data_IF_664443978865
#
_entry.id   IF_664443978865
#
_cell.length_a   1.000
_cell.length_b   1.000
_cell.length_c   1.000
_cell.angle_alpha   90.00
_cell.angle_beta   90.00
_cell.angle_gamma   90.00
#
_symmetry.space_group_name_H-M   'P 1'
#
loop_
_entity.id
_entity.type
_entity.pdbx_description
1 polymer ?
#
# COMPACT_ATOMS: atom_id res chain seq x y z
N UNK A 1 21.03 -11.74 0.06
CA UNK A 1 19.78 -11.45 -0.44
C UNK A 1 19.23 -10.58 1.01
N UNK A 2 18.95 -9.57 0.60
CA UNK A 2 18.29 -9.34 2.37
C UNK A 2 16.60 -9.72 2.60
N UNK A 3 16.35 -9.77 3.61
CA UNK A 3 14.97 -10.64 3.69
C UNK A 3 14.15 -9.62 3.35
N UNK A 4 12.77 -10.36 3.02
CA UNK A 4 11.65 -10.00 2.53
C UNK A 4 10.61 -9.45 3.51
N UNK A 5 10.15 -8.23 3.86
CA UNK A 5 9.30 -8.27 4.56
C UNK A 5 7.88 -7.46 3.60
N UNK A 6 6.87 -8.19 4.39
CA UNK A 6 5.32 -8.62 3.69
C UNK A 6 4.25 -7.75 4.60
N UNK A 7 3.55 -6.63 4.42
CA UNK A 7 2.71 -5.73 5.45
C UNK A 7 1.65 -6.09 4.64
N UNK A 8 0.73 -6.47 5.79
CA UNK A 8 -0.84 -5.74 5.47
C UNK A 8 -1.47 -4.91 6.07
N UNK A 9 -2.26 -3.42 5.81
CA UNK A 9 -2.58 -2.73 6.87
C UNK A 9 -4.26 -3.67 7.23
N UNK A 10 -4.61 -3.71 7.65
CA UNK A 10 -5.80 -4.15 8.25
C UNK A 10 -6.71 -3.18 9.40
N UNK A 11 -7.86 -3.51 9.09
CA UNK A 11 -8.99 -3.01 9.92
C UNK A 11 -10.19 -3.41 10.63
N UNK A 12 -11.32 -3.93 9.82
CA UNK A 12 -12.79 -4.38 9.97
C UNK A 12 -13.06 -5.05 9.14
N UNK A 13 -12.72 -5.63 7.61
CA UNK A 13 -13.27 -6.16 6.81
C UNK A 13 -12.48 -7.49 6.73
N UNK A 14 -12.78 -8.93 7.56
CA UNK A 14 -13.01 -9.98 7.29
C UNK A 14 -12.98 -10.46 6.21
N UNK A 15 -13.96 -10.52 5.23
CA UNK A 15 -14.46 -10.77 3.97
C UNK A 15 -13.05 -10.79 3.04
N UNK A 16 -12.53 -9.29 3.02
CA UNK A 16 -12.04 -9.19 2.08
C UNK A 16 -10.53 -9.24 2.48
N UNK A 17 -9.91 -8.93 3.78
CA UNK A 17 -9.39 -9.67 4.40
C UNK A 17 -8.45 -11.48 4.21
N UNK A 18 -9.74 -12.26 3.87
CA UNK A 18 -9.63 -13.32 3.61
C UNK A 18 -9.40 -13.92 2.51
N UNK A 19 -9.68 -12.80 1.16
CA UNK A 19 -9.07 -13.08 -0.13
C UNK A 19 -7.91 -12.73 -0.48
N UNK A 20 -7.21 -11.58 0.54
CA UNK A 20 -6.02 -11.11 0.42
C UNK A 20 -4.95 -12.06 1.15
N UNK A 21 -5.25 -12.73 2.14
CA UNK A 21 -4.53 -13.91 2.60
C UNK A 21 -4.54 -15.01 1.43
N UNK A 22 -5.71 -15.46 1.33
CA UNK A 22 -5.82 -16.21 0.47
C UNK A 22 -4.75 -16.29 -1.07
N UNK A 23 -4.74 -15.16 -1.62
CA UNK A 23 -3.80 -14.57 -2.52
C UNK A 23 -2.59 -14.83 -2.42
N UNK A 24 -2.04 -14.18 -1.16
CA UNK A 24 -0.98 -13.99 -0.30
C UNK A 24 -0.51 -16.12 -0.40
N UNK A 25 -0.89 -16.73 -0.03
CA UNK A 25 -0.95 -18.25 0.50
C UNK A 25 -0.75 -18.84 -0.76
N UNK A 26 -1.29 -18.54 -1.98
CA UNK A 26 -1.14 -18.72 -3.37
C UNK A 26 -0.03 -18.42 -4.11
N UNK A 27 1.18 -17.39 -3.29
CA UNK A 27 2.86 -16.91 -3.90
C UNK A 27 3.06 -17.74 -4.39
N UNK A 28 3.92 -17.81 -5.37
CA UNK A 28 5.16 -19.13 -5.95
C UNK A 28 6.09 -19.22 -5.21
N UNK A 29 6.54 -18.04 -4.41
CA UNK A 29 7.63 -18.04 -3.70
C UNK A 29 7.27 -17.52 -2.18
N UNK A 30 6.20 -18.16 -1.11
CA UNK A 30 5.45 -17.63 -0.03
C UNK A 30 6.49 -18.09 1.39
N UNK A 31 7.68 -18.92 0.95
CA UNK A 31 8.46 -19.06 1.61
C UNK A 31 9.46 -18.42 2.09
N UNK A 32 9.67 -16.97 0.87
CA UNK A 32 10.64 -16.32 1.02
C UNK A 32 10.47 -15.04 1.97
N UNK A 33 9.43 -14.73 2.54
CA UNK A 33 9.25 -13.27 2.85
C UNK A 33 8.63 -13.79 4.25
N UNK A 34 8.86 -12.86 5.28
CA UNK A 34 8.30 -12.84 6.93
C UNK A 34 6.99 -12.02 6.70
N UNK A 35 5.62 -12.00 6.91
CA UNK A 35 4.38 -11.16 6.88
C UNK A 35 3.86 -10.72 7.58
N UNK A 36 3.68 -9.73 8.10
CA UNK A 36 3.34 -8.90 8.82
C UNK A 36 1.48 -8.27 9.11
N UNK A 37 0.75 -8.41 10.36
CA UNK A 37 -0.53 -7.67 9.89
C UNK A 37 -0.24 -6.84 10.89
N UNK A 38 -0.76 -5.45 10.28
CA UNK A 38 -0.85 -4.06 11.28
C UNK A 38 -2.46 -4.06 11.11
N UNK A 39 -2.83 -4.48 12.67
CA UNK A 39 -4.05 -4.59 12.80
C UNK A 39 -4.49 -3.08 13.60
N UNK A 40 -5.92 -2.24 12.55
CA UNK A 40 -6.26 -1.34 13.81
C UNK A 40 -7.57 -1.83 14.92
N UNK A 41 -7.65 -1.01 15.92
CA UNK A 41 -8.76 -1.02 16.48
C UNK A 41 -9.96 -0.71 16.07
N UNK A 42 -11.25 -0.83 16.78
CA UNK A 42 -12.80 -0.66 16.32
C UNK A 42 -12.89 1.39 17.01
N UNK A 43 -12.91 1.41 18.10
CA UNK A 43 -12.72 2.68 18.73
C UNK A 43 -11.57 3.48 18.35
N UNK A 44 -11.82 4.41 17.99
CA UNK A 44 -11.07 6.22 18.06
C UNK A 44 -10.59 6.08 18.89
N UNK A 45 -9.07 6.42 19.00
CA UNK A 45 -8.12 6.62 20.55
C UNK A 45 -8.81 8.43 20.98
N UNK A 46 -8.92 8.95 19.93
CA UNK A 46 -9.18 10.49 20.05
C UNK A 46 -10.49 10.81 20.44
N UNK A 47 -11.71 10.23 19.53
CA UNK A 47 -12.46 10.62 19.40
C UNK A 47 -13.99 10.01 20.34
N UNK A 48 -13.16 8.93 21.15
CA UNK A 48 -14.29 7.72 21.77
C UNK A 48 -15.37 7.66 20.59
N UNK A 49 -15.25 7.39 19.16
CA UNK A 49 -15.79 6.89 18.17
C UNK A 49 -15.75 5.65 17.85
N UNK A 50 -16.86 4.59 17.84
CA UNK A 50 -16.59 3.18 16.91
C UNK A 50 -16.64 3.79 15.37
N UNK A 51 -15.31 3.25 14.88
CA UNK A 51 -15.25 3.03 13.67
C UNK A 51 -15.37 1.45 13.29
N UNK A 52 -15.33 0.42 13.93
CA UNK A 52 -15.85 -0.64 13.21
C UNK A 52 -16.26 -1.77 14.29
N UNK A 53 -16.92 -2.41 14.28
CA UNK A 53 -17.23 -3.67 15.41
C UNK A 53 -15.89 -4.29 15.68
N UNK A 54 -16.34 -4.52 16.91
CA UNK A 54 -15.08 -5.09 17.61
C UNK A 54 -14.98 -6.69 17.07
N UNK A 55 -16.22 -7.50 17.00
CA UNK A 55 -16.01 -8.78 16.10
C UNK A 55 -15.54 -8.77 14.66
N UNK A 56 -15.63 -7.84 14.06
CA UNK A 56 -14.96 -7.73 12.17
C UNK A 56 -13.66 -7.61 12.98
N UNK A 57 -12.87 -6.81 13.49
CA UNK A 57 -11.56 -6.65 14.22
C UNK A 57 -10.55 -7.67 14.74
N UNK A 58 -11.55 -8.61 15.23
CA UNK A 58 -11.24 -9.67 15.93
C UNK A 58 -11.62 -11.38 15.11
N UNK A 59 -12.21 -10.78 14.14
CA UNK A 59 -12.10 -11.61 12.98
C UNK A 59 -11.04 -11.42 12.65
N UNK A 60 -10.65 -10.59 11.90
CA UNK A 60 -9.49 -10.10 11.12
C UNK A 60 -8.27 -10.78 11.45
N UNK A 61 -8.02 -10.78 12.72
CA UNK A 61 -6.77 -11.09 13.77
C UNK A 61 -6.78 -12.61 13.51
N UNK A 62 -8.00 -13.11 13.70
CA UNK A 62 -8.30 -14.59 13.65
C UNK A 62 -8.10 -15.40 12.10
N UNK A 63 -8.50 -14.60 11.29
CA UNK A 63 -8.29 -14.89 9.87
C UNK A 63 -6.77 -15.02 9.64
N UNK A 64 -5.85 -14.10 9.98
CA UNK A 64 -4.30 -13.98 10.25
C UNK A 64 -3.72 -15.16 10.81
N UNK A 65 -4.07 -15.46 12.02
CA UNK A 65 -3.26 -16.38 13.18
C UNK A 65 -3.73 -17.75 11.94
N UNK A 66 -4.93 -18.02 11.31
CA UNK A 66 -5.13 -19.18 10.52
C UNK A 66 -4.72 -19.52 9.78
N UNK A 67 -3.96 -18.02 8.80
CA UNK A 67 -3.65 -18.31 7.48
C UNK A 67 -2.15 -19.24 7.44
N UNK A 68 -2.09 -20.16 6.06
CA UNK A 68 -1.04 -20.78 5.97
C UNK A 68 0.44 -19.96 5.63
N UNK A 69 0.51 -18.86 6.20
CA UNK A 69 1.87 -17.80 5.69
C UNK A 69 2.84 -18.72 7.08
N UNK A 70 4.36 -18.40 6.37
CA UNK A 70 5.27 -18.44 7.09
C UNK A 70 5.74 -17.84 7.78
N UNK A 71 6.52 -17.40 9.11
CA UNK A 71 6.85 -16.70 9.80
C UNK A 71 5.79 -14.96 9.84
N UNK A 72 5.00 -15.38 10.38
CA UNK A 72 3.59 -14.08 10.75
C UNK A 72 4.40 -13.22 11.91
N UNK A 73 4.20 -12.06 11.92
CA UNK A 73 4.20 -11.24 12.91
C UNK A 73 2.54 -10.59 13.03
N UNK A 74 2.58 -9.73 14.14
CA UNK A 74 0.97 -9.01 14.32
C UNK A 74 1.52 -7.89 14.96
N UNK A 75 1.10 -6.67 14.73
CA UNK A 75 1.43 -5.28 15.15
C UNK A 75 -0.45 -4.84 15.67
N UNK A 76 -0.15 -4.99 16.90
CA UNK A 76 -2.22 -4.66 16.96
C UNK A 76 -2.56 -3.91 17.57
N UNK A 77 -2.76 -2.74 17.43
CA UNK A 77 -3.92 -1.33 18.61
C UNK A 77 -5.11 -1.89 18.94
N UNK A 78 -4.59 -0.98 20.38
CA UNK A 78 -6.26 -2.04 20.75
C UNK A 78 -6.80 -0.70 20.92
N UNK A 79 -6.87 0.33 20.50
CA UNK A 79 -7.99 1.49 19.54
C UNK A 79 -7.69 1.65 19.06
N UNK A 80 -8.67 2.15 17.71
CA UNK A 80 -8.31 2.95 16.52
C UNK A 80 -7.75 3.93 16.14
N UNK A 81 -6.73 4.43 15.80
CA UNK A 81 -5.52 4.95 15.44
C UNK A 81 -5.82 5.81 14.07
N UNK A 82 -6.41 5.27 12.93
CA UNK A 82 -6.40 5.61 11.81
C UNK A 82 -5.45 4.97 11.11
N UNK A 83 -5.84 5.12 9.73
CA UNK A 83 -4.83 4.57 8.36
C UNK A 83 -3.68 4.97 8.45
N UNK A 84 -3.53 6.60 9.15
CA UNK A 84 -2.26 7.44 8.83
C UNK A 84 -1.34 6.95 9.85
N UNK A 85 -1.78 6.47 10.55
CA UNK A 85 -0.91 6.34 12.04
C UNK A 85 -0.90 4.76 11.63
N UNK A 86 -1.67 4.01 11.45
CA UNK A 86 -0.89 2.68 11.07
C UNK A 86 -0.22 2.04 9.77
N UNK A 87 -0.07 3.10 8.37
CA UNK A 87 0.36 2.89 7.79
C UNK A 87 1.44 3.37 7.96
N UNK A 88 2.17 4.41 8.64
CA UNK A 88 3.49 4.92 9.65
C UNK A 88 4.18 3.89 10.02
N UNK A 89 3.47 3.03 10.81
CA UNK A 89 3.86 1.86 12.00
C UNK A 89 4.26 1.16 11.04
N UNK A 90 3.78 0.54 10.02
CA UNK A 90 4.34 -0.13 9.39
C UNK A 90 5.39 -0.17 8.43
N UNK A 91 4.94 1.06 7.57
CA UNK A 91 6.12 1.61 7.19
C UNK A 91 7.65 1.85 7.97
N UNK A 92 7.40 2.19 8.81
CA UNK A 92 8.68 2.18 10.09
C UNK A 92 9.43 0.71 10.38
N UNK A 93 8.29 0.09 10.99
CA UNK A 93 8.69 -1.26 11.25
C UNK A 93 8.86 -1.82 9.90
N UNK A 94 8.76 -1.96 8.99
CA UNK A 94 9.10 -3.00 7.57
C UNK A 94 10.35 -2.44 7.13
N UNK A 95 10.63 -1.26 7.24
CA UNK A 95 11.97 -0.62 6.82
C UNK A 95 13.28 -0.91 7.68
N UNK A 96 12.78 -0.84 8.81
CA UNK A 96 13.69 -1.15 9.69
C UNK A 96 13.84 -2.33 9.98
N UNK A 97 13.28 -3.54 9.59
CA UNK A 97 13.42 -4.70 10.11
C UNK A 97 14.51 -5.12 8.37
N UNK A 98 13.34 -5.07 7.29
CA UNK A 98 13.82 -5.73 5.92
C UNK A 98 14.39 -4.73 5.01
N UNK A 99 15.31 -5.08 4.11
CA UNK A 99 15.94 -4.05 2.96
C UNK A 99 14.38 -4.04 1.75
N UNK A 100 14.11 -4.92 1.39
CA UNK A 100 13.07 -5.19 0.58
C UNK A 100 11.30 -5.13 1.42
N UNK A 101 10.84 -4.69 0.74
CA UNK A 101 8.78 -4.45 1.41
C UNK A 101 7.99 -4.79 0.62
N UNK A 102 7.20 -5.12 0.56
CA UNK A 102 5.93 -4.73 -0.02
C UNK A 102 4.73 -4.52 1.03
N UNK A 103 4.41 -3.78 0.83
CA UNK A 103 3.13 -2.72 1.82
C UNK A 103 1.31 -3.54 0.95
N UNK A 104 0.49 -4.34 1.36
CA UNK A 104 -0.74 -4.43 0.93
C UNK A 104 -1.25 -3.95 1.80
N UNK A 105 -2.64 -3.07 1.17
CA UNK A 105 -3.81 -2.98 1.87
C UNK A 105 -4.65 -4.30 1.85
N UNK A 106 -5.99 -4.37 3.23
CA UNK A 106 -6.40 -5.20 3.01
C UNK A 106 -7.59 -5.86 2.24
N UNK A 107 -7.57 -5.07 1.32
CA UNK A 107 -8.42 -5.26 -0.14
C UNK A 107 -7.90 -4.90 -1.47
N UNK A 108 -6.20 -5.99 -0.85
CA UNK A 108 -5.56 -5.86 -2.67
C UNK A 108 -5.32 -7.01 -2.96
N UNK A 109 -5.96 -7.69 -3.83
CA UNK A 109 -5.61 -9.21 -4.07
C UNK A 109 -4.46 -9.09 -5.23
N UNK A 110 -4.16 -9.91 -5.06
CA UNK A 110 -2.28 -10.48 -5.88
C UNK A 110 -2.21 -11.33 -6.93
N UNK A 111 -2.03 -11.22 -7.91
CA UNK A 111 -1.77 -12.69 -8.78
C UNK A 111 -0.81 -13.53 -8.37
N UNK A 112 -0.50 -14.51 -8.53
CA UNK A 112 0.17 -15.48 -8.16
C UNK A 112 1.68 -15.67 -8.28
N UNK A 113 2.40 -15.09 -8.99
CA UNK A 113 3.77 -14.80 -9.25
C UNK A 113 3.94 -13.03 -8.63
N UNK A 114 3.31 -12.65 -8.13
CA UNK A 114 3.75 -11.21 -7.31
C UNK A 114 4.63 -11.46 -6.72
N UNK A 115 5.27 -11.66 -5.84
CA UNK A 115 6.21 -12.03 -4.71
C UNK A 115 7.15 -12.12 -5.55
N UNK A 116 7.60 -13.08 -6.63
CA UNK A 116 8.17 -13.57 -7.80
C UNK A 116 8.96 -12.32 -8.48
N UNK A 117 7.93 -11.45 -9.33
CA UNK A 117 8.04 -10.23 -9.88
C UNK A 117 8.80 -9.16 -9.26
N UNK A 118 8.29 -8.93 -7.89
CA UNK A 118 8.54 -8.27 -6.79
C UNK A 118 10.49 -7.97 -6.57
N UNK A 119 10.52 -9.63 -6.64
CA UNK A 119 12.26 -9.95 -6.38
C UNK A 119 12.47 -8.81 -7.90
N UNK A 120 12.54 -9.18 -8.63
CA UNK A 120 12.86 -8.59 -10.03
C UNK A 120 13.01 -7.08 -9.99
N UNK A 121 11.66 -6.58 -9.36
CA UNK A 121 11.62 -5.39 -9.83
C UNK A 121 12.38 -4.40 -8.99
N UNK A 122 13.00 -5.41 -7.39
CA UNK A 122 13.81 -4.86 -6.24
C UNK A 122 15.36 -4.45 -7.23
N UNK A 123 15.70 -5.51 -7.69
CA UNK A 123 17.05 -5.35 -8.26
C UNK A 123 17.24 -4.11 -9.50
N UNK A 124 16.08 -4.07 -10.15
CA UNK A 124 15.77 -2.97 -11.13
C UNK A 124 15.52 -1.76 -10.16
N UNK A 125 14.92 -1.70 -9.04
CA UNK A 125 14.59 0.01 -8.27
C UNK A 125 16.23 -0.27 -7.59
N UNK A 126 17.15 -0.70 -7.44
CA UNK A 126 18.40 -0.84 -6.95
C UNK A 126 19.46 0.45 -7.97
N UNK A 127 19.06 -0.22 -9.01
CA UNK A 127 19.49 0.75 -10.41
C UNK A 127 19.10 2.29 -10.69
N UNK A 128 17.40 2.38 -9.78
CA UNK A 128 16.79 4.00 -10.45
C UNK A 128 16.56 4.09 -8.59
N UNK A 129 17.48 5.22 -8.39
CA UNK A 129 17.57 5.86 -7.16
C UNK A 129 16.61 6.69 -7.14
N UNK A 130 16.07 7.38 -7.86
CA UNK A 130 14.95 8.51 -8.44
C UNK A 130 14.02 7.94 -7.99
N UNK A 131 13.77 6.43 -8.47
CA UNK A 131 12.37 5.75 -8.38
C UNK A 131 11.90 5.23 -6.57
N UNK A 132 11.07 5.69 -6.18
CA UNK A 132 10.33 5.16 -4.98
C UNK A 132 10.10 3.28 -4.95
N UNK A 133 9.27 3.84 -5.98
CA UNK A 133 8.27 2.55 -5.46
C UNK A 133 7.99 1.72 -6.88
N UNK A 134 7.56 0.92 -7.16
CA UNK A 134 6.78 0.12 -7.85
C UNK A 134 5.27 -0.90 -7.57
N UNK A 135 4.06 -0.02 -8.20
CA UNK A 135 2.99 -1.10 -8.19
C UNK A 135 2.38 -2.24 -8.73
N UNK A 136 1.65 -3.04 -8.40
CA UNK A 136 1.31 -4.06 -9.27
C UNK A 136 0.26 -3.60 -10.26
N UNK A 137 0.13 -2.16 -10.30
CA UNK A 137 -1.07 -1.93 -11.07
C UNK A 137 -2.74 -2.39 -10.65
N UNK A 138 -3.68 -1.52 -10.45
CA UNK A 138 -4.77 -2.08 -10.42
C UNK A 138 -6.24 -2.07 -11.62
N UNK A 139 -5.41 -1.10 -12.67
CA UNK A 139 -6.39 -0.78 -14.06
C UNK A 139 -5.64 -0.78 -14.95
N UNK A 140 -5.12 -1.88 -15.71
CA UNK A 140 -4.41 -1.95 -17.18
C UNK A 140 -4.42 -0.27 -17.81
N UNK A 141 -3.27 0.08 -18.47
CA UNK A 141 -3.62 0.93 -19.41
C UNK A 141 -2.78 0.81 -20.76
N UNK A 142 -2.56 -0.66 -20.75
CA UNK A 142 -2.36 -1.19 -22.31
C UNK A 142 -2.01 -2.41 -21.99
N UNK A 143 -1.58 -3.19 -23.24
CA UNK A 143 -1.70 -4.42 -23.74
C UNK A 143 0.00 -5.09 -22.70
N UNK A 144 1.13 -4.10 -22.84
CA UNK A 144 2.00 -4.63 -22.71
C UNK A 144 2.68 -4.97 -21.28
N UNK A 145 2.38 -6.20 -21.52
CA UNK A 145 3.07 -7.53 -19.72
C UNK A 145 4.16 -7.15 -19.36
N UNK A 146 5.64 -6.40 -19.99
CA UNK A 146 6.72 -6.24 -19.97
C UNK A 146 7.11 -4.94 -19.74
N UNK A 147 6.03 -4.00 -19.64
CA UNK A 147 6.38 -2.51 -19.79
C UNK A 147 6.26 -2.39 -17.71
N UNK A 148 7.00 -1.16 -17.59
CA UNK A 148 6.74 -0.10 -16.43
C UNK A 148 6.58 0.82 -17.02
N UNK A 149 5.87 1.59 -16.20
CA UNK A 149 5.63 3.20 -16.47
C UNK A 149 5.81 3.75 -15.65
N UNK A 150 6.29 4.93 -15.75
CA UNK A 150 6.43 6.23 -14.33
C UNK A 150 5.27 6.86 -14.77
N UNK A 151 4.52 7.29 -13.15
CA UNK A 151 3.34 8.09 -12.96
C UNK A 151 3.31 7.83 -11.62
N UNK A 152 2.15 8.48 -11.16
CA UNK A 152 1.25 8.78 -9.37
C UNK A 152 0.00 7.38 -10.13
N UNK A 153 0.06 6.70 -9.54
CA UNK A 153 -1.07 5.70 -9.51
C UNK A 153 -1.50 5.18 -8.05
N UNK A 154 -2.29 3.98 -7.55
CA UNK A 154 -2.42 3.87 -6.18
C UNK A 154 -1.59 3.21 -6.05
N UNK A 155 -0.87 3.33 -4.21
CA UNK A 155 0.35 3.07 -3.40
C UNK A 155 -0.26 1.15 -2.99
N UNK A 156 -1.39 0.77 -3.38
CA UNK A 156 -1.61 -0.46 -3.08
C UNK A 156 -0.83 -1.54 -3.34
N UNK A 157 -0.28 -2.18 -2.50
CA UNK A 157 0.52 -3.67 -3.00
C UNK A 157 1.94 -3.18 -3.82
N UNK A 158 2.30 -2.12 -3.40
CA UNK A 158 3.80 -1.76 -4.07
C UNK A 158 4.69 -2.29 -3.59
N UNK A 159 5.98 -2.49 -4.02
CA UNK A 159 7.52 -2.76 -3.86
C UNK A 159 8.20 -2.04 -3.65
N UNK A 160 8.54 -2.16 -2.86
CA UNK A 160 9.93 -0.95 -2.42
C UNK A 160 11.08 -0.96 -1.69
N UNK A 161 12.13 -0.80 -2.01
CA UNK A 161 13.46 -0.95 -0.89
C UNK A 161 13.47 0.24 0.43
N UNK A 162 14.06 -0.33 1.25
CA UNK A 162 13.88 0.04 3.10
C UNK A 162 14.46 1.54 2.84
N UNK A 163 15.52 1.78 2.09
CA UNK A 163 16.44 3.04 2.22
C UNK A 163 15.38 3.91 1.30
N UNK A 164 14.45 3.84 0.75
CA UNK A 164 13.41 4.69 -0.14
C UNK A 164 12.32 5.63 1.02
N UNK A 165 12.06 4.70 1.61
CA UNK A 165 11.54 5.13 2.95
C UNK A 165 12.30 5.95 3.88
N UNK A 166 13.51 5.61 4.36
CA UNK A 166 13.94 6.58 5.34
C UNK A 166 14.54 7.84 4.54
N UNK A 167 14.71 7.54 3.10
CA UNK A 167 14.92 9.08 2.44
C UNK A 167 13.63 9.91 2.39
N UNK A 168 12.63 9.50 2.41
CA UNK A 168 11.51 10.55 2.17
C UNK A 168 10.61 10.54 3.71
N UNK A 169 11.11 9.61 4.85
CA UNK A 169 10.23 9.75 5.89
C UNK A 169 10.53 11.25 6.62
N UNK A 170 11.62 11.87 7.00
CA UNK A 170 11.72 13.09 6.90
C UNK A 170 10.84 13.76 7.10
N UNK A 171 10.73 14.22 5.41
CA UNK A 171 9.88 15.31 4.62
C UNK A 171 8.09 14.83 4.81
N UNK A 172 7.89 13.56 5.11
CA UNK A 172 6.42 13.09 6.01
C UNK A 172 6.18 13.62 6.75
N UNK A 173 7.00 13.62 7.79
CA UNK A 173 7.27 13.77 9.51
C UNK A 173 7.15 15.07 9.56
N UNK A 174 7.52 16.32 8.91
CA UNK A 174 7.72 17.18 8.59
C UNK A 174 6.38 18.00 8.27
N UNK A 175 5.93 17.71 6.79
CA UNK A 175 4.29 18.51 5.92
C UNK A 175 3.07 17.52 6.19
N UNK A 176 3.12 16.42 6.71
CA UNK A 176 2.07 15.65 6.41
C UNK A 176 1.30 15.32 8.26
N UNK A 177 2.79 14.64 9.08
CA UNK A 177 2.23 14.13 10.17
C UNK A 177 1.64 14.87 11.48
N UNK A 178 1.93 16.04 11.47
CA UNK A 178 1.23 17.53 12.64
C UNK A 178 0.12 17.36 12.16
N UNK A 179 -0.79 17.21 10.90
CA UNK A 179 -2.12 17.20 10.51
C UNK A 179 -2.91 16.30 11.23
N UNK A 180 -2.26 14.79 11.44
CA UNK A 180 -3.29 13.90 11.76
C UNK A 180 -2.60 12.71 12.97
N UNK A 181 -1.03 13.27 13.56
CA UNK A 181 -0.71 12.66 14.67
C UNK A 181 -1.43 12.45 15.74
N UNK A 182 -2.75 13.35 16.21
CA UNK A 182 -2.74 13.93 17.48
C UNK A 182 -4.60 13.39 17.60
N UNK A 183 -5.35 13.26 16.49
CA UNK A 183 -6.69 12.62 16.48
C UNK A 183 -7.12 12.32 15.32
N UNK A 184 -8.66 11.80 15.53
CA UNK A 184 -9.23 11.05 14.58
C UNK A 184 -8.84 11.67 12.90
N UNK A 185 -8.64 10.49 12.44
CA UNK A 185 -8.41 10.88 11.07
C UNK A 185 -9.68 11.71 9.92
N UNK A 186 -10.74 11.21 10.37
CA UNK A 186 -11.96 12.21 9.95
C UNK A 186 -11.94 13.72 10.18
N UNK A 187 -10.85 14.01 11.41
CA UNK A 187 -10.95 15.36 11.93
C UNK A 187 -9.82 15.71 11.50
N UNK A 188 -9.19 15.39 10.23
CA UNK A 188 -7.79 16.18 10.06
C UNK A 188 -7.98 17.24 9.43
N UNK A 189 -7.11 18.38 9.73
CA UNK A 189 -7.28 19.72 9.00
C UNK A 189 -6.84 19.56 7.42
N UNK A 190 -7.47 19.25 6.70
CA UNK A 190 -7.46 19.59 5.41
C UNK A 190 -7.58 21.01 4.50
N UNK A 191 -6.96 21.98 5.28
CA UNK A 191 -6.94 23.14 4.83
C UNK A 191 -5.71 23.32 5.27
N UNK A 192 -5.10 23.23 6.16
CA UNK A 192 -4.14 23.41 6.79
C UNK A 192 -3.16 22.35 6.13
N UNK A 193 -3.48 21.05 5.77
CA UNK A 193 -2.55 19.70 4.54
C UNK A 193 -2.24 20.50 3.19
N UNK A 194 -3.74 21.26 2.83
CA UNK A 194 -3.72 22.27 1.25
C UNK A 194 -2.62 23.05 1.60
N UNK A 195 -2.80 23.95 2.34
CA UNK A 195 -1.91 25.53 2.55
C UNK A 195 -0.23 24.67 2.80
N UNK A 196 -0.34 23.52 3.43
CA UNK A 196 1.63 23.12 3.64
C UNK A 196 1.75 22.06 2.00
N UNK A 197 0.68 21.85 1.18
CA UNK A 197 0.90 21.53 -0.28
C UNK A 197 1.18 22.93 -1.10
N UNK A 198 0.67 23.83 -0.90
CA UNK A 198 0.89 25.32 -1.27
C UNK A 198 1.88 25.58 -1.46
N UNK A 199 2.64 25.92 -0.42
CA UNK A 199 3.86 26.13 0.81
C UNK A 199 5.06 25.61 -0.08
N UNK A 200 5.08 24.16 -0.57
CA UNK A 200 5.89 23.40 -0.91
C UNK A 200 6.04 23.58 -2.55
N UNK A 201 4.78 24.64 -3.61
CA UNK A 201 4.91 24.48 -4.95
C UNK A 201 3.57 23.74 -5.39
N UNK A 202 3.35 22.22 -4.73
CA UNK A 202 2.14 21.78 -4.95
C UNK A 202 0.56 22.45 -5.28
N UNK A 203 0.50 22.66 -6.58
CA UNK A 203 -0.92 23.30 -6.74
C UNK A 203 -1.33 21.88 -7.12
N UNK A 204 -2.81 21.40 -6.83
CA UNK A 204 -3.36 20.42 -7.16
C UNK A 204 -3.32 19.91 -8.51
N UNK A 205 -2.80 19.28 -8.87
CA UNK A 205 -2.74 19.10 -10.65
C UNK A 205 -3.98 18.09 -10.79
N UNK A 206 -4.33 17.47 -12.08
CA UNK A 206 -5.44 16.35 -12.41
C UNK A 206 -5.91 15.51 -11.83
N UNK A 207 -4.29 15.06 -11.23
CA UNK A 207 -4.59 13.86 -10.59
C UNK A 207 -4.10 14.36 -8.96
N UNK A 208 -4.95 15.26 -8.47
CA UNK A 208 -4.40 15.96 -6.69
C UNK A 208 -3.70 15.52 -5.85
N UNK A 209 -3.13 15.82 -5.11
CA UNK A 209 -2.45 15.37 -3.77
C UNK A 209 -3.69 15.19 -2.88
N UNK A 210 -4.07 13.67 -3.01
CA UNK A 210 -5.47 13.85 -1.89
C UNK A 210 -4.82 14.14 -0.30
N UNK A 211 -5.75 14.39 0.67
CA UNK A 211 -5.61 14.98 2.41
C UNK A 211 -5.63 13.34 3.15
N UNK A 212 -5.38 12.39 2.02
CA UNK A 212 -4.37 11.25 2.33
C UNK A 212 -3.21 10.83 2.96
N UNK A 213 -2.94 9.76 3.35
CA UNK A 213 -1.67 9.50 3.84
C UNK A 213 -0.69 8.55 2.63
N UNK A 214 -1.52 8.98 1.50
CA UNK A 214 -0.62 8.56 0.57
C UNK A 214 -0.39 9.75 -0.87
N UNK A 215 -1.22 10.54 -0.36
CA UNK A 215 -0.78 12.33 -0.59
C UNK A 215 0.05 12.43 0.06
N UNK A 216 0.34 12.24 1.45
CA UNK A 216 1.32 12.93 2.48
C UNK A 216 2.55 12.03 1.60
N UNK A 217 2.89 10.88 1.37
CA UNK A 217 4.08 9.82 1.08
C UNK A 217 4.34 10.48 -0.38
N UNK A 218 3.53 10.94 -1.13
CA UNK A 218 3.74 11.54 -2.33
C UNK A 218 4.42 13.03 -2.45
N UNK A 219 3.93 13.87 -1.51
CA UNK A 219 4.68 15.42 -1.17
C UNK A 219 5.95 14.84 -0.92
N UNK A 220 6.01 13.64 -0.11
CA UNK A 220 7.61 13.12 0.82
C UNK A 220 8.54 12.58 -0.46
N UNK A 221 7.98 12.27 -1.36
CA UNK A 221 8.60 11.72 -2.99
C UNK A 221 8.74 12.86 -3.71
N UNK A 222 7.95 13.43 -3.94
CA UNK A 222 8.18 15.05 -4.89
C UNK A 222 9.26 15.82 -3.91
N UNK A 223 9.22 15.98 -2.78
CA UNK A 223 10.40 16.93 -2.07
C UNK A 223 11.54 15.77 -2.38
N UNK A 224 12.16 14.45 -2.34
CA UNK A 224 13.45 14.08 -2.13
C UNK A 224 13.83 13.45 -3.61
N UNK A 225 12.59 14.24 -4.79
CA UNK A 225 12.95 14.28 -6.02
C UNK A 225 13.01 12.78 -6.41
N UNK A 226 11.96 12.05 -6.08
CA UNK A 226 11.87 10.53 -6.43
C UNK A 226 10.19 10.75 -6.84
N UNK A 227 10.35 9.69 -7.85
CA UNK A 227 8.93 9.36 -8.62
C UNK A 227 8.13 8.01 -8.29
N UNK A 228 7.24 7.71 -8.44
CA UNK A 228 6.87 6.24 -8.83
C UNK A 228 6.83 5.48 -10.21
N UNK A 229 6.64 4.02 -9.95
CA UNK A 229 6.06 3.57 -10.96
C UNK A 229 5.50 2.43 -11.17
N UNK A 230 4.80 1.98 -12.13
CA UNK A 230 3.51 1.15 -11.89
C UNK A 230 3.85 0.00 -13.44
N UNK A 231 3.18 -1.82 -13.02
CA UNK A 231 3.13 -2.28 -14.33
C UNK A 231 2.05 -1.52 -15.21
N UNK A 232 2.07 -1.67 -16.30
CA UNK A 232 1.56 -1.40 -17.48
C UNK A 232 -0.17 -2.30 -17.20
N UNK A 233 0.29 -3.75 -17.10
CA UNK A 233 -0.86 -5.12 -16.72
C UNK A 233 -1.11 -4.88 -15.37
N UNK A 234 -1.93 -5.09 -15.03
CA UNK A 234 -2.50 -5.48 -13.65
C UNK A 234 -1.85 -7.00 -13.13
N UNK A 235 -1.36 -7.00 -12.05
CA UNK A 235 -0.77 -7.66 -10.96
C UNK A 235 -1.56 -7.76 -9.77
N UNK A 236 -2.27 -7.08 -9.89
CA UNK A 236 -3.26 -7.43 -7.93
C UNK A 236 -4.90 -6.52 -9.05
N UNK A 237 -5.71 -6.67 -8.30
CA UNK A 237 -6.95 -6.26 -8.19
C UNK A 237 -7.57 -5.89 -6.71
N UNK A 238 -8.19 -4.36 -7.11
CA UNK A 238 -8.59 -3.99 -5.30
C UNK A 238 -9.74 -4.45 -5.69
N UNK A 239 -10.92 -4.88 -4.64
CA UNK A 239 -11.82 -5.81 -4.15
C UNK A 239 -12.55 -4.80 -3.23
N UNK A 240 -11.98 -3.67 -2.36
CA UNK A 240 -12.73 -2.56 -1.81
C UNK A 240 -14.00 -2.14 -2.12
N UNK A 241 -15.00 -2.12 -2.28
CA UNK A 241 -15.77 -2.13 -3.16
C UNK A 241 -16.94 -0.61 -2.21
N UNK A 242 -16.50 -1.40 -0.83
CA UNK A 242 -17.03 -0.96 0.48
C UNK A 242 -16.11 -0.62 1.91
N UNK A 243 -16.22 0.52 2.31
CA UNK A 243 -15.45 0.95 3.44
C UNK A 243 -15.33 2.18 4.06
N UNK A 244 -14.97 2.79 4.77
CA UNK A 244 -15.06 3.70 5.50
C UNK A 244 -14.77 5.21 4.26
N UNK A 245 -13.76 4.87 3.70
CA UNK A 245 -13.43 5.79 2.73
C UNK A 245 -13.82 5.43 1.31
N UNK A 246 -15.08 4.79 0.99
CA UNK A 246 -15.23 3.75 -0.26
C UNK A 246 -16.34 3.59 -0.43
N UNK A 247 -16.91 4.10 -1.69
CA UNK A 247 -18.15 3.47 -1.74
C UNK A 247 -18.69 2.66 -2.98
N UNK A 248 -19.72 2.12 -3.26
CA UNK A 248 -19.67 1.67 -4.23
C UNK A 248 -19.85 2.52 -5.81
N UNK A 249 -20.58 3.22 -5.51
CA UNK A 249 -20.20 4.81 -6.34
C UNK A 249 -18.69 5.10 -6.63
N UNK A 250 -18.08 5.51 -6.33
CA UNK A 250 -16.47 5.75 -5.74
C UNK A 250 -15.88 4.52 -6.93
N UNK A 251 -15.71 3.12 -6.47
CA UNK A 251 -15.05 2.02 -6.81
C UNK A 251 -15.78 1.62 -8.24
N UNK A 252 -16.52 2.33 -8.65
CA UNK A 252 -17.45 2.10 -10.26
C UNK A 252 -16.88 3.59 -10.70
N UNK A 253 -16.55 4.39 -10.47
CA UNK A 253 -15.79 5.91 -11.11
C UNK A 253 -14.65 5.95 -11.36
N UNK A 254 -13.68 5.04 -10.49
CA UNK A 254 -12.75 4.77 -10.09
C UNK A 254 -12.01 3.57 -11.49
N UNK A 255 -13.30 2.91 -12.20
CA UNK A 255 -12.61 1.91 -12.93
C UNK A 255 -12.48 0.62 -12.46
N UNK A 256 -12.73 0.35 -10.78
CA UNK A 256 -12.18 -1.00 -10.47
C UNK A 256 -13.20 -1.91 -10.83
N UNK A 257 -14.34 -1.99 -11.32
CA UNK A 257 -15.24 -2.76 -11.92
C UNK A 257 -14.92 -3.57 -12.83
N UNK A 258 -13.94 -2.80 -13.78
CA UNK A 258 -13.54 -3.30 -15.09
C UNK A 258 -11.97 -3.14 -15.16
N UNK A 259 -10.77 -3.56 -14.19
CA UNK A 259 -9.85 -3.16 -14.32
C UNK A 259 -8.67 -3.81 -15.37
N UNK A 260 -9.17 -4.04 -16.22
CA UNK A 260 -8.49 -5.03 -17.86
C UNK A 260 -8.11 -6.47 -17.62
N UNK A 261 -7.10 -6.46 -18.07
CA UNK A 261 -6.87 -7.78 -18.28
C UNK A 261 -5.86 -7.99 -16.91
N UNK A 262 -6.35 -9.25 -16.29
CA UNK A 262 -5.08 -9.56 -14.94
C UNK A 262 -4.58 -11.00 -15.23
N UNK A 263 -2.99 -10.98 -15.13
CA UNK A 263 -2.27 -11.75 -15.40
C UNK A 263 -2.12 -12.51 -14.40
N UNK A 264 -2.29 -14.04 -14.53
CA UNK A 264 -1.99 -14.99 -13.70
C UNK A 264 -1.24 -15.87 -13.39
N UNK A 265 -0.85 -16.61 -14.92
CA UNK A 265 0.03 -17.66 -15.70
C UNK A 265 1.10 -17.31 -16.25
N UNK A 266 1.20 -16.36 -16.73
CA UNK A 266 2.00 -16.34 -18.10
C UNK A 266 3.42 -15.55 -17.10
N UNK A 267 3.18 -14.99 -16.15
CA UNK A 267 4.21 -14.33 -15.16
C UNK A 267 5.16 -15.26 -14.99
N UNK A 268 5.06 -16.48 -14.93
CA UNK A 268 6.04 -18.18 -14.33
C UNK A 268 7.08 -17.80 -14.71
N UNK A 269 7.34 -17.33 -16.13
CA UNK A 269 8.21 -17.86 -17.31
C UNK A 269 9.10 -16.19 -17.64
N UNK A 270 8.54 -15.19 -16.27
CA UNK A 270 9.12 -13.69 -17.01
C UNK A 270 10.53 -13.33 -16.31
N UNK A 271 11.82 -13.30 -17.19
CA UNK A 271 13.05 -12.89 -16.68
C UNK A 271 13.26 -11.37 -16.60
N UNK A 272 12.71 -10.20 -16.75
CA UNK A 272 12.74 -8.80 -16.19
C UNK A 272 11.15 -8.11 -16.78
N UNK A 273 11.68 -6.87 -16.77
CA UNK A 273 10.74 -5.57 -16.97
C UNK A 273 11.67 -4.96 -18.27
N UNK A 274 10.59 -4.15 -18.77
CA UNK A 274 11.37 -3.09 -19.99
C UNK A 274 10.50 -1.86 -19.47
N UNK A 275 11.72 -0.70 -19.01
CA UNK A 275 11.47 0.21 -18.30
C UNK A 275 11.54 1.61 -19.28
N UNK A 276 10.65 2.57 -19.51
CA UNK A 276 10.78 4.14 -20.01
C UNK A 276 12.54 4.25 -19.97
N UNK A 277 12.91 5.42 -21.21
CA UNK A 277 14.02 5.40 -21.65
C UNK A 277 14.74 7.18 -20.57
#
# INVERSE_FOLDING_TARGET
>A
MGSLGVGVISFNRPGYLRRVLASLEAQTQVDDAEYWLFQDGAVNRFSGVPHGKQEDVEACRALFDRARLPNKHVTHWPDNVGVAINSLEALDTLSDNYARVILLEGDAVLSPHWLRLAGLLFDDLAARPNVFSVSPNFRSEGPDADAVRIGWRHMWAECFLAERWHAIRPYYIEDYWPHVCDRDYFHRDTDAINATYASRGVVGGPDGLAWSQDGGRQLAMMRAGMCRAFLEVNRAINIGREGIHFTPALFHEYGFDHPGPFIHNDDAAREGFTWPA
#
